data_IF_934714360088
#
_entry.id   IF_934714360088
#
_cell.length_a   1.000
_cell.length_b   1.000
_cell.length_c   1.000
_cell.angle_alpha   90.00
_cell.angle_beta   90.00
_cell.angle_gamma   90.00
#
_symmetry.space_group_name_H-M   'P 1'
#
loop_
_entity.id
_entity.type
_entity.pdbx_description
1 polymer ?
#
# COMPACT_ATOMS: atom_id res chain seq x y z
N UNK A 1 24.33 -19.75 13.39
CA UNK A 1 23.59 -19.59 11.77
C UNK A 1 24.35 -18.12 11.87
N UNK A 2 24.70 -18.34 10.66
CA UNK A 2 25.43 -17.13 10.11
C UNK A 2 24.06 -15.73 9.63
N UNK A 3 24.38 -14.62 9.98
CA UNK A 3 23.41 -13.78 9.20
C UNK A 3 24.18 -13.35 7.90
N UNK A 4 22.71 -13.61 6.71
CA UNK A 4 22.77 -12.98 5.52
C UNK A 4 22.31 -11.96 5.10
N UNK A 5 22.85 -11.09 4.08
CA UNK A 5 22.19 -9.58 3.74
C UNK A 5 21.53 -10.10 2.97
N UNK A 6 20.45 -10.39 2.27
CA UNK A 6 19.50 -10.27 1.00
C UNK A 6 18.57 -8.92 0.65
N UNK A 7 19.08 -8.53 -0.55
CA UNK A 7 18.08 -7.72 -1.35
C UNK A 7 17.58 -8.65 -2.33
N UNK A 8 16.04 -8.04 -2.44
CA UNK A 8 15.30 -8.63 -2.83
C UNK A 8 14.05 -7.40 -3.59
N UNK A 9 13.98 -7.18 -4.75
CA UNK A 9 12.92 -6.77 -5.69
C UNK A 9 11.74 -7.44 -6.33
N UNK A 10 10.70 -8.08 -5.69
CA UNK A 10 9.77 -8.34 -5.80
C UNK A 10 8.57 -7.47 -6.65
N UNK A 11 7.77 -7.64 -7.69
CA UNK A 11 6.41 -7.15 -7.78
C UNK A 11 5.70 -7.01 -6.64
N UNK A 12 4.86 -6.53 -6.40
CA UNK A 12 3.99 -6.63 -4.96
C UNK A 12 2.69 -5.84 -4.56
N UNK A 13 1.58 -6.49 -4.98
CA UNK A 13 0.39 -5.74 -4.47
C UNK A 13 -0.02 -5.21 -3.04
N UNK A 14 -0.39 -4.37 -2.60
CA UNK A 14 -0.95 -4.51 -1.24
C UNK A 14 -2.53 -4.04 -1.05
N UNK A 15 -3.03 -4.46 -0.15
CA UNK A 15 -4.52 -4.14 0.65
C UNK A 15 -4.15 -3.14 1.52
N UNK A 16 -5.05 -1.77 1.93
CA UNK A 16 -5.16 -1.72 3.09
C UNK A 16 -6.17 -0.80 3.42
N UNK A 17 -6.58 -1.15 4.97
CA UNK A 17 -7.58 0.09 4.97
C UNK A 17 -7.32 1.25 5.96
N UNK A 18 -8.08 2.24 5.00
CA UNK A 18 -7.91 3.29 5.59
C UNK A 18 -9.28 4.62 5.62
N UNK A 19 -9.67 4.70 7.16
CA UNK A 19 -10.29 6.14 6.68
C UNK A 19 -9.80 7.40 6.02
N UNK A 20 -10.33 7.78 5.09
CA UNK A 20 -10.09 9.01 3.99
C UNK A 20 -11.40 9.62 4.45
N UNK A 21 -11.29 11.15 4.77
CA UNK A 21 -12.85 12.01 4.89
C UNK A 21 -12.84 12.09 3.05
N UNK A 22 -14.09 11.89 3.15
CA UNK A 22 -15.61 11.88 2.12
C UNK A 22 -15.12 11.19 0.58
N UNK A 23 -14.26 10.01 1.19
CA UNK A 23 -14.48 9.11 0.80
C UNK A 23 -14.96 7.59 0.98
N UNK A 24 -15.76 7.20 -0.49
CA UNK A 24 -17.09 5.54 0.41
C UNK A 24 -16.59 4.92 -1.30
N UNK A 25 -16.51 3.89 -0.76
CA UNK A 25 -16.59 2.88 -1.69
C UNK A 25 -17.21 3.63 -3.50
N UNK A 26 -18.53 4.10 -3.00
CA UNK A 26 -18.59 4.54 -4.99
C UNK A 26 -17.94 5.82 -5.05
N UNK A 27 -17.26 6.74 -4.65
CA UNK A 27 -16.24 7.88 -4.70
C UNK A 27 -15.45 7.45 -6.27
N UNK A 28 -15.73 8.63 -6.86
CA UNK A 28 -15.05 8.77 -8.30
C UNK A 28 -13.17 8.30 -8.03
N UNK A 29 -12.82 7.65 -8.97
CA UNK A 29 -11.36 7.53 -9.02
C UNK A 29 -10.32 9.00 -8.88
N UNK A 30 -11.18 10.25 -9.68
CA UNK A 30 -10.50 11.64 -9.99
C UNK A 30 -10.17 12.15 -8.33
N UNK A 31 -11.34 11.78 -7.44
CA UNK A 31 -11.50 12.04 -5.77
C UNK A 31 -10.55 11.61 -4.78
N UNK A 32 -10.75 10.11 -4.94
CA UNK A 32 -10.05 9.74 -4.24
C UNK A 32 -8.28 9.68 -4.76
N UNK A 33 -8.06 9.88 -5.90
CA UNK A 33 -6.58 10.72 -6.38
C UNK A 33 -6.14 11.65 -5.34
N UNK A 34 -6.79 12.06 -5.51
CA UNK A 34 -6.40 14.00 -4.31
C UNK A 34 -5.92 13.41 -2.56
N UNK A 35 -6.46 12.31 -2.40
CA UNK A 35 -5.68 12.05 -1.08
C UNK A 35 -4.66 11.06 -1.23
N UNK A 36 -3.94 11.04 -2.49
CA UNK A 36 -2.47 10.54 -2.64
C UNK A 36 -1.61 10.48 -1.88
N UNK A 37 -1.53 12.13 -0.68
CA UNK A 37 -0.41 12.18 0.27
C UNK A 37 -0.49 11.64 1.23
N UNK A 38 -1.56 11.62 1.92
CA UNK A 38 -2.61 10.75 3.11
C UNK A 38 -2.22 9.43 2.97
N UNK A 39 -2.81 8.96 2.18
CA UNK A 39 -2.49 7.38 1.55
C UNK A 39 -1.00 6.99 1.41
N UNK A 40 -0.49 8.01 0.53
CA UNK A 40 1.26 7.14 0.81
C UNK A 40 1.56 7.46 2.38
N UNK A 41 1.62 8.42 2.80
CA UNK A 41 2.20 8.58 4.11
C UNK A 41 2.01 7.83 5.03
N UNK A 42 0.33 7.26 5.11
CA UNK A 42 0.39 6.21 6.08
C UNK A 42 0.86 4.98 5.30
N UNK A 43 0.56 4.51 4.27
CA UNK A 43 1.56 3.18 3.83
C UNK A 43 3.04 3.40 4.10
N UNK A 44 4.00 4.47 3.59
CA UNK A 44 5.27 4.63 3.99
C UNK A 44 5.59 4.41 5.29
N UNK A 45 4.56 4.77 6.57
CA UNK A 45 4.39 4.67 7.86
C UNK A 45 4.91 3.28 7.88
N UNK A 46 3.51 2.41 7.59
CA UNK A 46 2.97 0.89 7.55
C UNK A 46 4.33 0.19 7.31
N UNK A 47 5.34 0.33 5.64
CA UNK A 47 6.39 -0.28 5.22
C UNK A 47 7.65 0.32 6.27
N UNK A 48 8.20 1.00 6.74
CA UNK A 48 9.14 1.57 7.88
C UNK A 48 8.95 0.66 8.96
N UNK A 49 7.77 0.14 9.70
CA UNK A 49 7.97 -0.69 10.73
C UNK A 49 7.93 -1.80 10.14
N UNK A 50 7.38 -2.53 8.96
CA UNK A 50 7.84 -3.73 8.41
C UNK A 50 9.31 -3.90 8.25
N UNK A 51 9.88 -3.03 7.30
CA UNK A 51 11.32 -3.04 7.10
C UNK A 51 12.07 -2.13 7.09
N UNK A 52 12.09 -2.23 8.64
CA UNK A 52 13.61 -1.53 9.24
C UNK A 52 14.55 -1.09 8.50
N UNK A 53 15.21 -2.30 7.83
CA UNK A 53 16.31 -2.40 7.32
C UNK A 53 16.71 -1.26 5.69
N UNK A 54 15.09 -1.06 5.67
CA UNK A 54 14.63 0.41 4.44
C UNK A 54 14.25 -0.34 3.09
N UNK A 55 13.56 0.31 2.05
CA UNK A 55 12.78 0.49 1.05
C UNK A 55 13.12 1.30 0.06
N UNK A 56 13.16 0.54 -1.28
CA UNK A 56 13.19 2.26 -2.27
C UNK A 56 11.60 1.47 -2.93
N UNK A 57 10.58 2.33 -3.08
CA UNK A 57 9.52 2.62 -4.08
C UNK A 57 9.89 3.36 -5.50
N UNK A 58 9.58 2.42 -6.30
CA UNK A 58 9.96 3.25 -7.59
C UNK A 58 8.62 3.96 -7.99
N UNK A 59 7.59 3.60 -8.02
CA UNK A 59 6.23 3.95 -8.11
C UNK A 59 5.18 3.24 -6.81
N UNK A 60 4.01 4.10 -7.32
CA UNK A 60 3.39 4.26 -5.52
C UNK A 60 2.17 4.87 -6.62
N UNK A 61 0.80 3.38 -7.06
CA UNK A 61 -0.38 4.12 -7.49
C UNK A 61 -1.28 3.14 -6.69
N UNK A 62 -2.98 3.87 -6.74
CA UNK A 62 -3.83 3.21 -5.34
C UNK A 62 -5.16 3.30 -6.23
N UNK A 63 -5.93 3.18 -6.00
CA UNK A 63 -7.30 3.09 -5.96
C UNK A 63 -8.25 2.22 -5.15
N UNK A 64 -9.15 2.33 -5.44
CA UNK A 64 -10.68 1.68 -4.45
C UNK A 64 -10.36 -0.22 -4.58
N UNK A 65 -10.50 -0.71 -3.65
CA UNK A 65 -10.54 -2.14 -3.72
C UNK A 65 -11.97 -2.51 -4.70
N UNK A 66 -11.59 -2.88 -6.24
CA UNK A 66 -13.14 -3.40 -6.66
C UNK A 66 -13.06 -4.61 -6.49
N UNK A 67 -12.89 -5.30 -5.36
CA UNK A 67 -12.70 -6.99 -5.39
C UNK A 67 -12.63 -7.86 -6.11
N UNK A 68 -11.14 -7.10 -7.25
CA UNK A 68 -10.69 -8.10 -7.77
C UNK A 68 -9.38 -9.11 -7.56
N UNK A 69 -9.05 -8.90 -6.66
CA UNK A 69 -7.99 -9.70 -5.74
C UNK A 69 -8.57 -9.96 -4.21
N UNK A 70 -9.81 -10.77 -4.42
CA UNK A 70 -10.17 -11.73 -3.13
C UNK A 70 -9.32 -12.18 -1.84
N UNK A 71 -8.45 -12.89 -3.06
CA UNK A 71 -7.54 -14.06 -2.30
C UNK A 71 -6.11 -13.26 -1.36
N UNK A 72 -6.09 -11.97 -1.80
CA UNK A 72 -5.15 -11.13 -0.80
C UNK A 72 -5.56 -11.20 0.74
N UNK A 73 -7.35 -11.34 1.07
CA UNK A 73 -7.27 -11.08 2.09
C UNK A 73 -7.76 -12.29 2.87
N UNK A 74 -7.42 -13.56 2.10
CA UNK A 74 -8.12 -14.61 2.91
C UNK A 74 -6.80 -15.61 3.43
N UNK A 75 -6.79 -15.32 4.96
CA UNK A 75 -5.77 -16.34 5.24
C UNK A 75 -6.73 -16.28 6.85
#
# INVERSE_FOLDING_TARGET
>A
MGKVRIQMAPEIEFKMELDVPDVETGTRDYDVQQHKQEVYAEFERRLKQAFPEGYRMHTFEFGLDTGWHEDLGQD
#
